data_IF_662129851620
#
_entry.id   IF_662129851620
#
_cell.length_a   1.000
_cell.length_b   1.000
_cell.length_c   1.000
_cell.angle_alpha   90.00
_cell.angle_beta   90.00
_cell.angle_gamma   90.00
#
_symmetry.space_group_name_H-M   'P 1'
#
loop_
_entity.id
_entity.type
_entity.pdbx_description
1 polymer ?
#
# COMPACT_ATOMS: atom_id res chain seq x y z
N UNK A 1 -3.17 1.21 -17.40
CA UNK A 1 -1.72 0.47 -17.93
C UNK A 1 -1.45 -0.07 -16.85
N UNK A 2 -0.48 -0.71 -16.72
CA UNK A 2 0.03 -1.70 -15.91
C UNK A 2 2.23 -1.35 -15.81
N UNK A 3 1.90 -0.80 -14.00
CA UNK A 3 3.60 -0.32 -13.81
C UNK A 3 4.34 -1.46 -13.54
N UNK A 4 5.25 -1.97 -13.91
CA UNK A 4 5.70 -3.56 -14.04
C UNK A 4 6.96 -2.79 -12.90
N UNK A 5 7.28 -3.65 -11.62
CA UNK A 5 9.11 -3.02 -10.63
C UNK A 5 9.46 -4.11 -10.26
N UNK A 6 10.51 -4.09 -9.82
CA UNK A 6 11.71 -4.81 -9.27
C UNK A 6 11.86 -4.00 -7.96
N UNK A 7 11.25 -4.89 -6.95
CA UNK A 7 11.09 -4.56 -5.30
C UNK A 7 12.24 -5.41 -4.52
N UNK A 8 13.37 -5.00 -3.80
CA UNK A 8 14.44 -4.88 -3.09
C UNK A 8 13.74 -4.29 -1.53
N UNK A 9 13.65 -5.48 -0.88
CA UNK A 9 12.88 -4.74 0.53
C UNK A 9 12.64 -3.19 -0.09
N UNK A 10 12.95 -1.68 0.55
CA UNK A 10 11.93 -0.44 0.54
C UNK A 10 12.69 -0.20 -0.59
N UNK A 11 13.43 -0.61 -1.34
CA UNK A 11 13.62 0.01 -2.88
C UNK A 11 12.55 -0.65 -3.98
N UNK A 12 11.90 -0.05 -4.39
CA UNK A 12 11.08 -0.10 -5.74
C UNK A 12 11.97 0.31 -6.92
N UNK A 13 12.06 -0.26 -8.17
CA UNK A 13 12.83 0.03 -9.09
C UNK A 13 11.48 -0.34 -10.28
N UNK A 14 11.23 1.21 -11.36
CA UNK A 14 10.19 0.87 -11.67
C UNK A 14 10.77 0.23 -13.23
N UNK A 15 10.38 -0.33 -14.24
CA UNK A 15 10.60 -1.31 -15.07
C UNK A 15 10.27 -0.58 -16.54
N UNK A 16 9.01 -0.20 -16.38
CA UNK A 16 8.13 0.08 -17.51
C UNK A 16 6.17 0.13 -17.08
N UNK A 17 5.87 0.58 -18.09
CA UNK A 17 4.72 0.72 -18.26
C UNK A 17 3.66 -0.08 -19.43
N UNK A 18 3.24 -0.90 -19.03
CA UNK A 18 2.43 -1.86 -20.37
C UNK A 18 0.96 -2.06 -20.04
N UNK A 19 0.59 -1.99 -21.39
CA UNK A 19 -1.03 -2.09 -21.42
C UNK A 19 -2.22 -3.22 -20.79
N UNK A 20 -1.60 -4.61 -20.47
CA UNK A 20 -2.07 -5.32 -20.39
C UNK A 20 -1.51 -6.22 -19.34
N UNK A 21 -1.74 -7.39 -18.41
CA UNK A 21 -1.29 -7.84 -17.54
C UNK A 21 0.02 -8.93 -18.75
N UNK A 22 -1.10 -9.37 -19.94
CA UNK A 22 -0.59 -10.48 -20.77
C UNK A 22 1.26 -10.03 -21.22
N UNK A 23 1.02 -8.39 -21.42
CA UNK A 23 2.13 -8.23 -21.89
C UNK A 23 3.43 -7.99 -21.00
N UNK A 24 2.69 -7.92 -19.78
CA UNK A 24 3.73 -8.20 -18.57
C UNK A 24 4.18 -9.39 -18.78
N UNK A 25 3.29 -10.47 -18.64
CA UNK A 25 3.99 -11.95 -18.85
C UNK A 25 5.00 -12.12 -20.14
N UNK A 26 4.71 -11.94 -20.78
CA UNK A 26 5.62 -11.88 -22.05
C UNK A 26 6.56 -11.24 -22.23
N UNK A 27 6.70 -9.85 -21.48
CA UNK A 27 8.24 -9.33 -20.74
C UNK A 27 8.97 -10.33 -19.97
N UNK A 28 8.11 -10.51 -19.03
CA UNK A 28 9.19 -11.57 -17.78
C UNK A 28 9.73 -12.79 -18.76
N UNK A 29 8.58 -13.04 -19.21
CA UNK A 29 9.31 -14.74 -20.17
C UNK A 29 10.67 -14.88 -20.82
N UNK A 30 10.62 -13.63 -21.68
CA UNK A 30 11.95 -13.43 -21.96
C UNK A 30 13.48 -12.83 -21.28
N UNK A 31 13.32 -12.73 -19.65
CA UNK A 31 13.92 -11.99 -19.26
C UNK A 31 14.75 -13.76 -18.43
N UNK A 32 15.75 -14.21 -18.85
CA UNK A 32 16.24 -15.35 -18.48
C UNK A 32 16.54 -15.42 -17.14
N UNK A 33 16.78 -14.48 -16.50
CA UNK A 33 16.58 -14.33 -14.72
C UNK A 33 15.86 -14.63 -13.81
N UNK A 34 14.58 -14.83 -14.16
CA UNK A 34 13.38 -14.56 -13.55
C UNK A 34 13.32 -16.08 -13.05
N UNK A 35 12.53 -16.42 -12.16
CA UNK A 35 11.61 -17.81 -12.10
C UNK A 35 10.63 -17.42 -11.49
N UNK A 36 9.48 -17.72 -12.07
CA UNK A 36 8.33 -17.60 -12.34
C UNK A 36 7.39 -19.17 -11.41
N UNK A 37 7.15 -18.74 -10.25
CA UNK A 37 6.20 -19.59 -9.70
C UNK A 37 4.53 -19.16 -9.59
N UNK A 38 4.56 -20.20 -10.57
CA UNK A 38 2.78 -20.25 -11.18
C UNK A 38 1.91 -20.61 -10.28
N UNK A 39 1.94 -21.53 -9.58
CA UNK A 39 0.65 -21.79 -8.65
C UNK A 39 0.82 -20.52 -7.62
N UNK A 40 1.86 -20.20 -7.55
CA UNK A 40 1.64 -18.68 -6.64
C UNK A 40 1.46 -17.25 -7.01
N UNK A 41 1.66 -17.17 -8.37
CA UNK A 41 1.37 -16.19 -9.27
C UNK A 41 2.57 -15.07 -8.89
N UNK A 42 3.88 -15.66 -7.99
CA UNK A 42 5.04 -14.95 -7.53
C UNK A 42 6.37 -14.89 -8.63
N UNK A 43 6.69 -13.90 -8.76
CA UNK A 43 7.68 -13.79 -9.82
C UNK A 43 8.96 -13.32 -8.93
N UNK A 44 10.09 -13.60 -9.07
CA UNK A 44 11.60 -13.75 -8.49
C UNK A 44 12.33 -13.30 -9.39
N UNK A 45 13.55 -13.13 -8.83
CA UNK A 45 14.92 -12.78 -9.58
C UNK A 45 15.87 -13.26 -8.34
N UNK A 46 16.84 -14.00 -7.81
CA UNK A 46 17.79 -14.58 -7.44
C UNK A 46 18.96 -13.52 -7.72
N UNK A 47 19.27 -12.75 -6.85
CA UNK A 47 20.45 -12.00 -6.97
C UNK A 47 21.98 -12.20 -7.63
N UNK A 48 22.49 -13.44 -7.31
CA UNK A 48 23.32 -14.49 -7.68
C UNK A 48 23.23 -14.25 -9.19
N UNK A 49 22.42 -14.52 -9.58
CA UNK A 49 21.80 -14.91 -11.51
C UNK A 49 21.92 -13.51 -12.42
N UNK A 50 21.76 -12.49 -11.62
CA UNK A 50 21.70 -11.51 -12.27
C UNK A 50 22.99 -10.78 -12.85
N UNK A 51 23.17 -10.32 -14.25
CA UNK A 51 24.53 -10.20 -14.59
C UNK A 51 24.96 -8.16 -14.24
N UNK A 52 26.33 -8.51 -14.30
CA UNK A 52 26.58 -6.74 -13.95
C UNK A 52 25.89 -5.82 -14.97
N UNK A 53 25.75 -6.87 -16.04
CA UNK A 53 24.92 -5.67 -16.88
C UNK A 53 24.29 -6.94 -18.04
N UNK A 54 23.05 -6.17 -18.69
CA UNK A 54 22.47 -7.12 -19.76
C UNK A 54 21.60 -6.16 -20.64
N UNK A 55 21.11 -6.64 -21.26
CA UNK A 55 19.70 -6.01 -22.29
C UNK A 55 18.89 -6.68 -22.78
N UNK A 56 17.66 -6.29 -22.19
CA UNK A 56 16.41 -7.29 -22.43
C UNK A 56 15.71 -6.39 -23.74
N UNK A 57 15.55 -7.51 -24.59
CA UNK A 57 15.36 -6.64 -26.08
C UNK A 57 13.60 -7.30 -25.89
N UNK A 58 12.90 -6.25 -26.11
CA UNK A 58 11.19 -7.08 -26.22
C UNK A 58 10.61 -5.71 -27.15
N UNK A 59 10.03 -6.02 -28.17
CA UNK A 59 9.17 -5.32 -29.30
C UNK A 59 9.99 -4.18 -29.55
N UNK A 60 11.00 -4.37 -30.00
CA UNK A 60 12.00 -3.41 -30.19
C UNK A 60 12.62 -2.04 -29.17
N UNK A 61 12.09 -2.36 -27.40
CA UNK A 61 12.73 -1.85 -26.67
C UNK A 61 14.11 -2.10 -26.09
N UNK A 62 15.01 -2.11 -25.71
CA UNK A 62 16.37 -2.30 -24.67
C UNK A 62 15.87 -2.11 -23.21
N UNK A 63 15.36 -2.51 -22.71
CA UNK A 63 15.58 -2.52 -20.59
C UNK A 63 17.00 -2.61 -20.53
N UNK A 64 17.53 -1.69 -19.87
CA UNK A 64 19.35 -2.20 -19.57
C UNK A 64 18.99 -2.16 -17.85
N UNK A 65 18.99 -3.85 -17.61
CA UNK A 65 19.27 -4.82 -16.50
C UNK A 65 20.87 -4.64 -15.72
N UNK A 66 21.13 -4.05 -14.49
CA UNK A 66 22.02 -4.14 -13.85
C UNK A 66 21.90 -4.87 -12.43
N UNK A 67 22.77 -5.89 -12.19
CA UNK A 67 22.57 -6.14 -10.60
C UNK A 67 23.06 -5.20 -9.40
N UNK A 68 23.78 -4.25 -10.05
CA UNK A 68 24.34 -2.93 -9.04
C UNK A 68 23.21 -2.02 -8.71
N UNK A 69 21.49 -1.98 -9.16
CA UNK A 69 20.39 -1.72 -8.84
C UNK A 69 20.54 -1.91 -7.54
N UNK A 70 20.67 -3.43 -6.75
CA UNK A 70 20.26 -3.90 -5.77
C UNK A 70 21.33 -3.82 -4.81
N UNK A 71 21.04 -4.59 -3.31
CA UNK A 71 21.59 -4.72 -2.57
C UNK A 71 22.37 -5.51 -1.94
N UNK A 72 21.75 -7.02 -3.01
CA UNK A 72 22.46 -8.01 -3.38
C UNK A 72 22.56 -9.03 -1.99
N UNK A 73 21.30 -9.33 -0.94
CA UNK A 73 21.77 -10.09 -0.01
C UNK A 73 20.38 -10.80 0.15
N UNK A 74 19.38 -10.78 -0.87
CA UNK A 74 17.57 -11.23 -0.94
C UNK A 74 17.67 -11.16 -2.17
N UNK A 75 16.83 -12.31 -2.58
CA UNK A 75 15.65 -12.16 -3.87
C UNK A 75 14.50 -11.08 -3.71
N UNK A 76 15.15 -10.73 -5.28
CA UNK A 76 14.55 -9.83 -6.03
C UNK A 76 12.87 -10.22 -6.18
N UNK A 77 11.51 -9.41 -5.61
CA UNK A 77 10.53 -9.58 -5.67
C UNK A 77 10.00 -9.02 -6.97
N UNK A 78 9.13 -9.29 -8.20
CA UNK A 78 8.53 -8.58 -9.25
C UNK A 78 6.99 -8.54 -9.03
N UNK A 79 6.69 -7.01 -8.92
CA UNK A 79 5.03 -6.95 -9.03
C UNK A 79 4.96 -5.82 -10.16
N UNK A 80 3.63 -6.00 -9.92
CA UNK A 80 2.84 -4.61 -11.17
C UNK A 80 1.41 -4.60 -10.53
N UNK A 81 1.09 -3.14 -10.47
CA UNK A 81 0.32 -2.79 -10.20
C UNK A 81 -0.69 -1.72 -11.54
N UNK A 82 -1.98 -2.01 -11.11
CA UNK A 82 -2.75 -1.15 -12.28
C UNK A 82 -2.14 0.54 -12.06
N UNK A 83 -1.76 1.34 -12.80
CA UNK A 83 -2.00 2.75 -12.86
C UNK A 83 -3.19 3.59 -13.97
N UNK A 84 -3.57 4.25 -13.52
CA UNK A 84 -4.80 4.91 -14.35
C UNK A 84 -4.27 6.15 -15.17
N UNK A 85 -4.53 6.30 -16.22
CA UNK A 85 -4.49 7.13 -17.09
C UNK A 85 -5.08 8.78 -16.78
N UNK A 86 -5.03 9.26 -16.10
CA UNK A 86 -5.81 10.61 -15.70
C UNK A 86 -6.71 11.17 -17.20
N UNK A 87 -5.73 11.32 -18.42
CA UNK A 87 -6.46 12.07 -19.31
C UNK A 87 -7.63 11.35 -19.86
N UNK A 88 -7.57 9.72 -19.38
CA UNK A 88 -8.34 8.72 -20.32
C UNK A 88 -10.06 8.68 -19.38
N UNK A 89 -9.74 9.14 -18.41
CA UNK A 89 -10.61 9.08 -17.10
C UNK A 89 -11.69 10.55 -16.77
N UNK A 90 -13.30 10.36 -16.65
CA UNK A 90 -13.97 11.15 -16.12
C UNK A 90 -14.26 10.98 -14.88
N UNK A 91 -14.28 11.50 -14.06
CA UNK A 91 -14.81 11.28 -12.31
C UNK A 91 -13.82 11.06 -11.78
N UNK A 92 -13.70 10.17 -10.35
CA UNK A 92 -12.97 9.22 -10.15
C UNK A 92 -11.92 8.42 -10.69
N UNK A 93 -10.96 8.58 -10.83
CA UNK A 93 -9.77 7.29 -11.21
C UNK A 93 -9.96 6.57 -10.58
N UNK A 94 -9.86 5.36 -11.79
CA UNK A 94 -9.64 3.68 -10.65
C UNK A 94 -8.47 3.82 -10.03
N UNK A 95 -7.95 2.85 -8.97
CA UNK A 95 -6.69 2.85 -8.10
C UNK A 95 -6.88 2.66 -7.16
N UNK A 96 -5.54 2.42 -6.40
CA UNK A 96 -5.59 2.94 -5.23
C UNK A 96 -4.96 4.30 -4.08
N UNK A 97 -5.60 4.45 -3.03
CA UNK A 97 -5.39 5.78 -2.46
C UNK A 97 -4.32 5.02 -1.25
N UNK A 98 -2.94 5.53 -0.92
CA UNK A 98 -2.48 5.16 0.57
C UNK A 98 -2.68 5.97 1.52
N UNK A 99 -3.55 5.67 2.55
CA UNK A 99 -4.28 5.87 3.66
C UNK A 99 -3.23 5.81 4.91
N UNK A 100 -2.49 6.41 5.57
CA UNK A 100 -1.91 6.02 6.82
C UNK A 100 -1.05 4.79 6.93
N UNK A 101 -1.02 3.76 6.14
CA UNK A 101 -0.76 2.68 5.44
C UNK A 101 -1.45 1.65 5.40
N UNK A 102 -2.79 1.83 4.32
CA UNK A 102 -3.76 1.22 3.59
C UNK A 102 -4.16 1.60 2.50
N UNK A 103 -4.07 0.79 1.87
CA UNK A 103 -4.56 1.03 0.50
C UNK A 103 -6.15 0.87 0.41
N UNK A 104 -6.65 2.17 -0.31
CA UNK A 104 -8.53 2.00 -0.49
C UNK A 104 -8.81 2.31 -1.66
N UNK A 105 -9.45 1.69 -2.13
CA UNK A 105 -10.11 1.81 -4.03
C UNK A 105 -10.12 3.25 -3.87
N UNK A 106 -10.30 3.97 -4.80
CA UNK A 106 -10.02 5.29 -5.23
C UNK A 106 -11.60 5.84 -5.15
N UNK A 107 -12.29 4.98 -5.42
CA UNK A 107 -14.35 5.53 -5.06
C UNK A 107 -14.71 5.15 -3.61
N UNK A 108 -13.84 4.47 -2.68
CA UNK A 108 -14.41 4.70 -1.03
C UNK A 108 -13.39 5.56 -0.49
N UNK A 109 -12.52 6.10 -1.49
CA UNK A 109 -11.73 6.99 0.15
C UNK A 109 -12.82 8.48 0.51
N UNK A 110 -13.57 8.88 -0.16
CA UNK A 110 -14.30 9.96 0.24
C UNK A 110 -15.11 9.63 1.20
N UNK A 111 -16.16 8.25 1.21
CA UNK A 111 -16.69 7.38 2.50
C UNK A 111 -15.62 7.05 3.69
N UNK A 112 -14.39 6.44 3.54
CA UNK A 112 -13.95 6.24 4.69
C UNK A 112 -13.03 7.49 5.20
N UNK A 113 -12.58 8.63 4.49
CA UNK A 113 -12.34 10.08 5.13
C UNK A 113 -13.60 10.29 6.30
N UNK A 114 -14.95 10.65 5.50
CA UNK A 114 -16.10 10.42 6.07
C UNK A 114 -16.38 10.01 7.94
N UNK A 115 -16.11 8.53 7.51
CA UNK A 115 -16.19 8.03 8.51
C UNK A 115 -15.10 7.91 9.86
N UNK A 116 -13.59 7.77 9.03
CA UNK A 116 -12.94 7.95 10.38
C UNK A 116 -12.89 9.01 11.19
N UNK A 117 -12.94 10.05 10.65
CA UNK A 117 -13.07 11.24 11.07
C UNK A 117 -14.54 11.44 11.84
N UNK A 118 -15.35 11.43 11.99
CA UNK A 118 -16.80 10.91 12.73
C UNK A 118 -15.57 10.29 13.62
N UNK A 119 -15.77 8.82 13.85
CA UNK A 119 -15.07 8.41 14.98
C UNK A 119 -14.05 9.21 16.19
N UNK A 120 -13.18 9.95 14.88
CA UNK A 120 -11.89 10.51 15.75
C UNK A 120 -12.91 11.72 16.55
N UNK A 121 -13.58 12.12 15.96
CA UNK A 121 -14.00 13.66 16.71
C UNK A 121 -15.68 12.71 17.81
N UNK A 122 -15.89 11.52 17.94
CA UNK A 122 -16.71 11.42 18.55
C UNK A 122 -15.90 10.84 19.78
N UNK A 123 -14.58 9.81 19.74
CA UNK A 123 -13.77 9.86 20.24
C UNK A 123 -13.25 10.85 21.31
N UNK A 124 -13.05 11.92 20.95
CA UNK A 124 -12.03 13.20 21.58
C UNK A 124 -13.43 14.19 22.04
N UNK A 125 -14.48 13.99 21.66
CA UNK A 125 -15.43 14.67 22.19
C UNK A 125 -16.36 13.75 23.82
N UNK A 126 -16.32 12.29 23.47
CA UNK A 126 -16.19 11.58 24.31
C UNK A 126 -15.56 11.95 25.78
N UNK A 127 -14.26 11.76 25.08
CA UNK A 127 -13.07 11.55 26.40
C UNK A 127 -12.99 13.13 27.06
N UNK A 128 -13.34 13.91 26.06
CA UNK A 128 -13.70 15.54 26.61
C UNK A 128 -14.56 15.83 28.04
N UNK A 129 -15.95 14.91 27.88
CA UNK A 129 -16.86 15.44 28.53
C UNK A 129 -16.45 14.32 29.70
N UNK A 130 -15.73 13.58 29.42
CA UNK A 130 -15.50 12.66 30.87
C UNK A 130 -14.10 13.13 31.52
N UNK A 131 -13.85 14.22 31.60
CA UNK A 131 -13.22 15.40 31.54
C UNK A 131 -11.61 15.12 31.76
N UNK A 132 -11.64 13.92 30.70
CA UNK A 132 -9.62 13.82 30.50
C UNK A 132 -9.32 14.94 29.16
N UNK A 133 -7.78 15.24 29.28
CA UNK A 133 -7.15 15.81 28.34
C UNK A 133 -7.26 14.50 27.21
N UNK A 134 -7.11 15.40 26.25
CA UNK A 134 -7.29 14.13 24.82
C UNK A 134 -5.95 14.78 23.92
N UNK A 135 -5.41 14.10 23.55
CA UNK A 135 -4.57 14.41 22.23
C UNK A 135 -4.27 13.24 20.75
N UNK A 136 -4.03 13.82 19.82
CA UNK A 136 -4.03 13.21 18.76
C UNK A 136 -2.59 13.51 18.54
N UNK A 137 -2.03 11.95 17.81
CA UNK A 137 -0.40 11.81 17.38
C UNK A 137 -0.36 10.57 16.42
N UNK A 138 0.75 10.51 16.17
CA UNK A 138 0.90 9.55 15.01
C UNK A 138 0.91 10.38 13.55
N UNK A 139 0.48 11.00 13.05
CA UNK A 139 0.24 11.53 11.79
C UNK A 139 2.15 11.55 11.28
N UNK A 140 2.01 10.78 9.93
CA UNK A 140 2.92 10.42 9.00
C UNK A 140 4.00 9.29 9.83
N UNK A 141 3.58 8.78 10.93
CA UNK A 141 4.25 7.24 11.42
C UNK A 141 4.04 5.86 10.59
N UNK A 142 4.36 5.39 10.68
CA UNK A 142 4.02 4.20 10.17
C UNK A 142 3.00 3.40 10.56
N UNK A 143 2.34 3.71 11.94
CA UNK A 143 1.42 2.79 12.96
C UNK A 143 0.17 4.02 12.57
N UNK A 144 0.18 5.40 11.81
CA UNK A 144 -1.17 6.42 11.84
C UNK A 144 -1.06 7.03 12.94
N UNK A 145 -2.60 8.00 12.66
CA UNK A 145 -3.06 8.55 13.91
C UNK A 145 -3.79 7.81 14.93
N UNK A 146 -3.25 8.39 16.07
CA UNK A 146 -3.91 7.70 17.38
C UNK A 146 -4.35 8.68 18.55
N UNK A 147 -5.92 8.46 18.84
CA UNK A 147 -6.08 8.46 20.40
C UNK A 147 -5.15 8.20 21.63
N UNK A 148 -4.97 9.16 22.33
CA UNK A 148 -4.66 9.04 23.82
C UNK A 148 -5.18 9.86 24.72
N UNK A 149 -5.28 9.29 25.58
CA UNK A 149 -5.83 10.56 26.99
C UNK A 149 -4.63 10.01 28.39
N UNK A 150 -4.56 10.92 29.25
CA UNK A 150 -4.18 11.13 30.25
C UNK A 150 -4.26 9.64 31.23
N UNK A 151 -2.89 8.20 30.62
CA UNK A 151 -3.35 6.85 31.84
C UNK A 151 -4.22 6.14 31.12
N UNK A 152 -5.12 6.77 30.13
CA UNK A 152 -6.33 5.90 29.17
C UNK A 152 -4.98 5.27 28.12
N UNK A 153 -5.92 4.36 27.28
CA UNK A 153 -5.66 3.58 26.17
C UNK A 153 -5.41 4.41 24.86
N UNK A 154 -4.30 3.72 24.10
CA UNK A 154 -4.00 4.39 22.90
C UNK A 154 -5.19 3.55 21.91
N UNK A 155 -6.03 4.34 20.97
CA UNK A 155 -6.62 4.13 20.31
C UNK A 155 -6.85 4.56 18.80
N UNK A 156 -5.97 3.75 18.02
CA UNK A 156 -5.44 3.78 16.27
C UNK A 156 -6.91 4.45 16.06
N UNK A 157 -6.30 5.37 14.77
CA UNK A 157 -7.50 5.66 14.07
C UNK A 157 -7.21 5.19 12.57
N UNK A 158 -7.04 3.49 12.67
CA UNK A 158 -7.09 2.52 11.48
C UNK A 158 -8.40 2.24 11.08
N UNK A 159 -8.16 0.75 9.67
CA UNK A 159 -9.58 0.82 9.31
C UNK A 159 -10.42 -0.22 10.29
N UNK A 160 -9.01 -1.06 11.04
CA UNK A 160 -9.72 -2.15 12.15
C UNK A 160 -10.58 -1.49 13.03
N UNK A 161 -10.47 -0.48 13.49
CA UNK A 161 -10.88 0.41 14.92
C UNK A 161 -12.33 1.16 14.13
N UNK A 162 -11.96 1.83 13.06
CA UNK A 162 -13.12 2.12 12.45
C UNK A 162 -13.78 1.27 11.86
N UNK A 163 -13.88 0.31 11.71
CA UNK A 163 -14.57 -0.94 11.22
C UNK A 163 -16.01 -0.88 12.28
N UNK A 164 -14.84 -1.25 13.47
CA UNK A 164 -15.42 -1.68 15.08
C UNK A 164 -16.41 -0.95 15.84
N UNK A 165 -15.91 0.78 15.35
CA UNK A 165 -16.89 1.86 15.57
C UNK A 165 -17.73 1.80 14.87
N UNK A 166 -18.08 1.37 13.75
CA UNK A 166 -18.87 1.37 12.91
C UNK A 166 -20.47 0.59 13.18
N UNK A 167 -19.60 -0.71 13.51
CA UNK A 167 -20.26 -1.71 14.13
C UNK A 167 -20.77 -1.64 15.67
N UNK A 168 -20.36 -0.74 16.02
CA UNK A 168 -20.39 -0.50 17.44
C UNK A 168 -22.29 0.04 17.93
N UNK A 169 -22.52 -1.02 19.41
CA UNK A 169 -23.99 -0.22 19.49
C UNK A 169 -23.88 1.39 20.39
N UNK A 170 -22.92 1.89 20.26
CA UNK A 170 -22.78 3.37 20.80
C UNK A 170 -21.07 3.30 21.29
N UNK A 171 -20.83 4.69 21.27
CA UNK A 171 -19.49 5.33 21.67
C UNK A 171 -18.88 4.80 22.84
N UNK A 172 -19.80 4.82 23.63
CA UNK A 172 -19.54 3.70 25.28
C UNK A 172 -19.24 2.23 24.80
N UNK A 173 -19.84 1.95 24.02
CA UNK A 173 -19.37 0.34 23.88
C UNK A 173 -18.39 -0.20 23.25
N UNK A 174 -18.16 1.12 22.40
CA UNK A 174 -17.08 1.14 21.44
C UNK A 174 -15.52 1.46 22.38
N UNK A 175 -15.59 2.46 23.33
CA UNK A 175 -14.81 2.93 24.22
C UNK A 175 -14.13 1.48 25.09
N UNK A 176 -15.44 0.81 25.94
CA UNK A 176 -15.08 -0.59 27.30
C UNK A 176 -14.38 -1.59 26.09
N UNK A 177 -14.38 -1.71 24.85
CA UNK A 177 -13.16 -2.65 24.47
C UNK A 177 -11.91 -2.53 24.29
N UNK A 178 -11.48 -1.35 24.99
CA UNK A 178 -9.75 -0.63 25.36
C UNK A 178 -10.25 -0.87 26.45
N UNK A 179 -10.93 -1.22 27.42
CA UNK A 179 -10.39 -1.25 28.92
C UNK A 179 -10.56 -2.61 29.37
#
# INVERSE_FOLDING_TARGET
MYQLEFIDGKKHHIVGMFDTVEEIKEWLAVVPFITAYESEKEYTMEYKNIPDYAEIEWRGSIYPLTRHSFSGNHTIVIDWSYVATIKDHEGIVPGYTLIEGYMYENSDVEEYIVVRNKMKDELKEYYTLHGKTVFVDGLGTEQGEYITTEGGPIIHIDPMNVDAWEKAESIDAFVKTFE
#
